data_IF_404369165547
#
_entry.id   IF_404369165547
#
_cell.length_a   1.000
_cell.length_b   1.000
_cell.length_c   1.000
_cell.angle_alpha   90.00
_cell.angle_beta   90.00
_cell.angle_gamma   90.00
#
_symmetry.space_group_name_H-M   'P 1'
#
loop_
_entity.id
_entity.type
_entity.pdbx_description
1 polymer ?
#
# COMPACT_ATOMS: atom_id res chain seq x y z
N UNK A 1 -3.31 -10.36 -22.32
CA UNK A 1 -5.06 -10.02 -21.80
C UNK A 1 -5.44 -10.98 -20.14
N UNK A 2 -4.62 -11.29 -19.83
CA UNK A 2 -4.97 -11.82 -18.46
C UNK A 2 -5.17 -10.39 -17.43
N UNK A 3 -3.69 -10.09 -17.82
CA UNK A 3 -3.40 -8.65 -16.66
C UNK A 3 -4.64 -7.42 -16.63
N UNK A 4 -5.51 -7.67 -18.10
CA UNK A 4 -6.08 -6.63 -17.78
C UNK A 4 -7.47 -6.67 -17.46
N UNK A 5 -8.13 -7.89 -17.17
CA UNK A 5 -9.01 -8.49 -16.26
C UNK A 5 -8.95 -8.84 -14.94
N UNK A 6 -7.71 -9.20 -14.49
CA UNK A 6 -6.88 -9.15 -13.54
C UNK A 6 -7.25 -7.48 -12.71
N UNK A 7 -6.49 -6.96 -13.25
CA UNK A 7 -6.60 -5.25 -13.03
C UNK A 7 -8.16 -4.81 -12.98
N UNK A 8 -9.14 -5.38 -13.86
CA UNK A 8 -10.20 -4.86 -13.84
C UNK A 8 -11.09 -5.24 -12.47
N UNK A 9 -10.88 -6.82 -12.13
CA UNK A 9 -11.70 -7.32 -10.84
C UNK A 9 -10.64 -6.37 -9.86
N UNK A 10 -9.30 -6.11 -9.58
CA UNK A 10 -9.02 -5.41 -8.67
C UNK A 10 -9.76 -3.69 -8.26
N UNK A 11 -9.87 -2.90 -9.60
CA UNK A 11 -10.66 -1.58 -9.66
C UNK A 11 -11.70 -2.01 -8.99
N UNK A 12 -12.50 -3.05 -9.37
CA UNK A 12 -13.82 -3.30 -9.36
C UNK A 12 -14.25 -3.37 -7.50
N UNK A 13 -13.07 -4.56 -7.00
CA UNK A 13 -12.93 -4.88 -5.43
C UNK A 13 -12.69 -3.24 -4.82
N UNK A 14 -12.10 -2.32 -5.25
CA UNK A 14 -11.96 -0.99 -4.90
C UNK A 14 -12.58 -0.16 -4.90
N UNK A 15 -12.90 0.53 -5.91
CA UNK A 15 -14.90 0.74 -6.27
C UNK A 15 -15.88 0.14 -5.27
N UNK A 16 -16.16 -0.96 -5.04
CA UNK A 16 -17.44 -1.32 -4.39
C UNK A 16 -16.62 -1.06 -2.50
N UNK A 17 -15.69 -1.09 -2.04
CA UNK A 17 -15.09 -0.74 -1.07
C UNK A 17 -15.37 0.91 -1.29
N UNK A 18 -15.24 1.44 -2.00
CA UNK A 18 -15.39 3.21 -1.91
C UNK A 18 -16.96 3.65 -1.72
N UNK A 19 -18.07 2.90 -1.62
CA UNK A 19 -19.14 2.95 -1.72
C UNK A 19 -19.86 2.19 -0.28
N UNK A 20 -19.37 0.91 0.03
CA UNK A 20 -19.77 0.03 1.06
C UNK A 20 -18.46 0.29 2.83
N UNK A 21 -17.41 1.04 2.35
CA UNK A 21 -16.45 0.82 3.18
C UNK A 21 -16.00 -0.29 4.22
N UNK A 22 -15.59 -0.44 5.00
CA UNK A 22 -15.13 -1.63 6.20
C UNK A 22 -15.99 -2.40 6.22
N UNK A 23 -16.78 -2.75 5.08
CA UNK A 23 -18.11 -4.50 5.80
C UNK A 23 -16.98 -4.89 6.01
N UNK A 24 -17.42 -5.90 6.87
CA UNK A 24 -16.45 -7.41 6.28
C UNK A 24 -16.49 -8.32 5.36
N UNK A 25 -17.13 -8.45 4.24
CA UNK A 25 -17.58 -8.77 3.03
C UNK A 25 -16.52 -7.87 2.01
N UNK A 26 -16.77 -6.46 2.33
CA UNK A 26 -15.74 -5.57 1.46
C UNK A 26 -14.26 -5.94 2.27
N UNK A 27 -13.85 -6.14 3.36
CA UNK A 27 -12.74 -6.35 4.14
C UNK A 27 -12.00 -7.32 3.48
N UNK A 28 -12.97 -8.77 3.66
CA UNK A 28 -12.52 -10.15 2.73
C UNK A 28 -11.66 -10.22 1.57
N UNK A 29 -12.66 -9.44 0.75
CA UNK A 29 -12.02 -9.19 -1.18
C UNK A 29 -10.99 -8.79 -1.03
N UNK A 30 -10.35 -7.65 0.01
CA UNK A 30 -9.64 -6.57 -0.05
C UNK A 30 -8.48 -7.39 0.64
N UNK A 31 -8.55 -8.39 1.48
CA UNK A 31 -7.98 -9.10 2.39
C UNK A 31 -6.91 -10.40 1.09
N UNK A 32 -7.93 -10.63 0.20
CA UNK A 32 -7.29 -11.63 -0.85
C UNK A 32 -6.10 -11.76 -1.23
N UNK A 33 -5.23 -12.96 -1.06
CA UNK A 33 -3.46 -12.44 -1.49
C UNK A 33 -3.11 -12.27 -3.17
N UNK A 34 -4.27 -12.38 -3.64
CA UNK A 34 -3.87 -11.92 -5.34
C UNK A 34 -4.53 -10.23 -5.22
N UNK A 35 -4.60 -9.49 -4.58
CA UNK A 35 -5.15 -8.17 -4.59
C UNK A 35 -3.59 -7.45 -3.89
N UNK A 36 -2.89 -7.88 -2.61
CA UNK A 36 -1.17 -7.44 -2.59
C UNK A 36 -0.80 -7.99 -4.03
N UNK A 37 -0.81 -8.89 -4.33
CA UNK A 37 0.03 -9.44 -5.33
C UNK A 37 0.31 -8.57 -6.63
N UNK A 38 -0.95 -8.14 -7.20
CA UNK A 38 -1.33 -7.35 -8.59
C UNK A 38 -1.14 -6.05 -7.88
N UNK A 39 -1.15 -5.83 -7.03
CA UNK A 39 -1.17 -4.10 -6.16
C UNK A 39 0.34 -3.88 -6.20
N UNK A 40 1.71 -4.96 -6.14
CA UNK A 40 2.83 -4.79 -6.04
C UNK A 40 3.38 -4.80 -7.24
N UNK A 41 3.23 -5.88 -8.14
CA UNK A 41 4.05 -6.56 -8.85
C UNK A 41 3.38 -5.78 -10.31
N UNK A 42 1.54 -5.39 -10.66
CA UNK A 42 1.19 -4.69 -11.87
C UNK A 42 1.24 -3.14 -11.45
N UNK A 43 0.92 -2.19 -10.55
CA UNK A 43 0.40 -0.75 -10.19
C UNK A 43 1.69 -0.16 -9.11
N UNK A 44 2.29 -1.26 -8.25
CA UNK A 44 2.75 -0.47 -7.33
C UNK A 44 4.07 0.47 -7.69
N UNK A 45 4.54 0.08 -8.75
CA UNK A 45 6.12 1.20 -9.19
C UNK A 45 5.77 2.77 -9.73
N UNK A 46 4.29 2.50 -11.07
CA UNK A 46 3.54 3.91 -10.92
C UNK A 46 2.96 4.98 -10.23
N UNK A 47 2.38 3.61 -9.28
CA UNK A 47 1.79 4.31 -8.21
C UNK A 47 2.47 5.13 -7.47
N UNK A 48 3.87 4.62 -6.72
CA UNK A 48 5.00 4.99 -6.38
C UNK A 48 5.13 6.04 -6.76
N UNK A 49 5.66 6.10 -7.81
CA UNK A 49 6.64 6.87 -8.71
C UNK A 49 5.50 8.07 -8.80
N UNK A 50 4.09 8.21 -9.03
CA UNK A 50 3.65 9.70 -8.70
C UNK A 50 3.47 10.28 -7.49
N UNK A 51 3.68 9.23 -6.06
CA UNK A 51 3.89 9.76 -4.93
C UNK A 51 5.10 10.76 -4.53
N UNK A 52 6.39 9.72 -5.35
CA UNK A 52 7.34 10.13 -4.97
C UNK A 52 7.89 11.15 -5.77
N UNK A 53 6.98 12.01 -6.72
CA UNK A 53 7.23 13.38 -7.10
C UNK A 53 6.86 14.77 -6.19
N UNK A 54 6.25 14.18 -4.85
CA UNK A 54 5.97 14.88 -4.24
C UNK A 54 7.07 15.25 -3.04
N UNK A 55 8.42 14.34 -3.43
CA UNK A 55 9.46 14.49 -2.30
C UNK A 55 10.19 15.71 -2.52
N UNK A 56 10.62 16.31 -1.31
CA UNK A 56 11.90 17.23 -1.27
C UNK A 56 13.08 17.16 -1.96
N UNK A 57 13.78 17.92 -2.95
CA UNK A 57 14.70 17.61 -3.13
C UNK A 57 15.66 16.95 -2.13
N UNK A 58 16.74 15.48 -2.43
CA UNK A 58 17.35 14.62 -1.50
C UNK A 58 16.62 14.51 -0.05
N UNK A 59 15.22 14.40 -0.37
CA UNK A 59 14.28 13.56 0.41
C UNK A 59 14.52 11.69 0.07
N UNK A 60 14.72 11.05 0.81
CA UNK A 60 14.59 9.24 0.65
C UNK A 60 13.61 9.06 1.94
N UNK A 61 13.11 7.75 1.40
CA UNK A 61 11.61 7.43 2.14
C UNK A 61 12.10 5.53 1.80
N UNK A 62 12.72 5.18 3.20
CA UNK A 62 12.69 3.32 2.92
C UNK A 62 11.24 3.31 4.14
N UNK A 63 10.05 2.12 3.67
CA UNK A 63 9.64 2.03 4.22
C UNK A 63 9.16 0.60 4.18
N UNK A 64 8.57 -0.41 5.50
CA UNK A 64 7.94 -1.48 5.33
C UNK A 64 6.48 -1.66 5.90
N UNK A 65 5.70 -1.88 4.97
CA UNK A 65 4.08 -2.23 5.51
C UNK A 65 3.94 -4.07 5.57
N UNK A 66 3.94 -4.40 6.88
CA UNK A 66 3.53 -5.15 7.73
C UNK A 66 2.04 -5.99 7.58
N UNK A 67 1.79 -7.00 6.97
CA UNK A 67 0.36 -7.56 7.14
C UNK A 67 1.00 -8.93 8.37
N UNK A 68 0.27 -9.58 9.40
CA UNK A 68 0.36 -10.74 9.73
C UNK A 68 0.33 -11.64 9.46
N UNK A 69 0.97 -12.46 8.75
CA UNK A 69 0.85 -14.17 8.01
C UNK A 69 0.69 -14.27 6.86
N UNK A 70 1.45 -13.05 6.48
CA UNK A 70 2.04 -12.58 4.97
C UNK A 70 3.32 -11.87 4.95
N UNK A 71 4.19 -12.13 3.84
CA UNK A 71 5.53 -11.57 3.48
C UNK A 71 5.09 -9.84 3.37
N UNK A 72 6.25 -8.93 3.94
CA UNK A 72 5.80 -7.24 4.20
C UNK A 72 6.03 -7.10 2.83
N UNK A 73 5.63 -5.71 2.31
CA UNK A 73 6.14 -4.37 0.85
C UNK A 73 6.94 -4.01 2.12
N UNK A 74 8.28 -3.51 0.95
CA UNK A 74 9.14 -2.51 1.40
C UNK A 74 8.83 -2.01 -0.04
N UNK A 75 9.28 -0.45 0.43
CA UNK A 75 8.89 0.43 -0.54
C UNK A 75 10.14 1.32 -0.27
N UNK A 76 10.98 2.15 -1.42
CA UNK A 76 11.73 3.02 -1.35
C UNK A 76 11.64 3.81 -2.04
N UNK A 77 11.53 5.44 -1.95
CA UNK A 77 11.54 6.34 -3.16
C UNK A 77 12.33 7.40 -2.77
N UNK A 78 13.24 7.70 -3.62
CA UNK A 78 14.16 8.99 -4.00
C UNK A 78 14.05 9.93 -5.14
N UNK A 79 14.66 10.92 -5.49
CA UNK A 79 14.87 11.41 -6.70
C UNK A 79 15.02 10.57 -8.04
N UNK A 80 15.48 9.97 -8.04
CA UNK A 80 16.08 8.95 -8.93
C UNK A 80 15.24 7.70 -9.32
N UNK A 81 15.11 7.27 -8.22
CA UNK A 81 14.50 5.86 -8.26
C UNK A 81 13.31 5.71 -7.09
N UNK A 82 12.17 4.54 -7.45
CA UNK A 82 11.19 4.17 -6.36
C UNK A 82 11.56 2.71 -6.83
N UNK A 83 11.30 1.81 -5.51
CA UNK A 83 11.27 0.21 -6.00
C UNK A 83 10.27 -0.06 -4.86
N UNK A 84 9.47 -0.95 -5.41
CA UNK A 84 8.21 -1.65 -4.26
C UNK A 84 8.70 -3.43 -4.84
N UNK A 85 8.31 -3.78 -3.33
CA UNK A 85 8.22 -5.22 -3.24
C UNK A 85 8.14 -6.26 -2.00
N UNK A 86 8.23 -7.42 -2.48
CA UNK A 86 7.76 -8.24 -1.48
C UNK A 86 9.26 -9.15 -0.27
N UNK A 87 8.88 -8.96 0.78
CA UNK A 87 9.82 -9.22 2.05
C UNK A 87 9.67 -10.08 2.25
N UNK A 88 10.60 -10.91 3.06
CA UNK A 88 10.32 -11.61 4.37
C UNK A 88 9.98 -11.07 5.66
N UNK A 89 9.09 -11.21 6.52
CA UNK A 89 9.15 -10.44 7.53
C UNK A 89 10.39 -10.45 8.37
N UNK A 90 11.00 -9.13 8.61
CA UNK A 90 12.09 -8.76 8.88
C UNK A 90 12.46 -7.56 9.56
N UNK A 91 13.06 -7.75 10.83
CA UNK A 91 13.37 -6.27 11.34
C UNK A 91 11.82 -5.23 11.55
N UNK A 92 12.08 -4.38 12.03
CA UNK A 92 10.51 -3.18 12.47
C UNK A 92 10.14 -2.91 11.15
N UNK A 93 8.74 -3.29 11.52
CA UNK A 93 8.19 -2.66 10.29
C UNK A 93 8.02 -0.87 10.38
N UNK A 94 7.89 -0.18 9.19
CA UNK A 94 6.73 1.44 9.47
C UNK A 94 5.61 0.83 9.51
N UNK A 95 4.87 0.68 9.20
CA UNK A 95 3.51 0.47 9.37
C UNK A 95 2.85 -1.12 9.59
N UNK A 96 2.24 -1.79 10.90
CA UNK A 96 1.38 -2.39 10.86
C UNK A 96 0.04 -2.36 10.30
N UNK A 97 -0.93 -3.26 9.68
CA UNK A 97 -2.13 -3.19 8.84
C UNK A 97 -2.50 -4.80 9.10
N UNK A 98 -3.68 -4.81 8.80
CA UNK A 98 -3.97 -6.37 8.40
C UNK A 98 -4.10 -5.89 6.61
N UNK A 99 -4.54 -7.12 5.83
CA UNK A 99 -4.21 -7.18 4.62
C UNK A 99 -4.85 -6.44 3.86
N UNK A 100 -6.22 -6.02 4.20
CA UNK A 100 -7.19 -5.25 3.60
C UNK A 100 -6.27 -3.64 3.29
N UNK A 101 -6.37 -3.39 4.94
CA UNK A 101 -5.56 -1.56 4.97
C UNK A 101 -4.37 -2.00 4.30
N UNK A 102 -3.56 -2.82 4.07
CA UNK A 102 -2.21 -2.82 3.21
C UNK A 102 -2.93 -2.27 1.80
N UNK A 103 -3.53 -2.80 1.20
CA UNK A 103 -3.82 -2.82 -0.11
C UNK A 103 -4.48 -1.87 -0.30
N UNK A 104 -5.36 -0.98 0.73
CA UNK A 104 -5.98 0.60 0.60
C UNK A 104 -4.75 1.56 0.83
N UNK A 105 -3.74 1.36 1.27
CA UNK A 105 -2.75 1.82 1.35
C UNK A 105 -1.77 2.01 0.40
N UNK A 106 -1.75 1.07 -0.19
CA UNK A 106 -1.11 1.17 -1.92
C UNK A 106 -1.66 1.17 -2.88
N UNK A 107 -2.65 1.49 -2.53
CA UNK A 107 -4.00 2.53 -3.72
C UNK A 107 -3.91 3.90 -3.26
N UNK A 108 -2.99 4.83 -2.29
CA UNK A 108 -3.76 5.91 -1.59
C UNK A 108 -5.09 5.88 -0.91
N UNK A 109 -5.75 5.19 -0.49
CA UNK A 109 -7.02 5.07 0.52
C UNK A 109 -6.26 4.79 1.70
N UNK A 110 -7.39 4.67 2.58
CA UNK A 110 -7.74 4.93 4.25
C UNK A 110 -8.79 3.63 4.77
N UNK A 111 -8.57 3.36 5.49
CA UNK A 111 -9.53 2.58 5.92
C UNK A 111 -10.57 3.33 6.72
N UNK A 112 -12.05 2.85 7.18
CA UNK A 112 -12.62 4.09 7.62
C UNK A 112 -12.36 3.92 8.73
N UNK A 113 -12.29 2.53 9.92
CA UNK A 113 -11.52 2.69 10.85
C UNK A 113 -9.92 2.87 10.90
N UNK A 114 -9.45 3.68 11.47
CA UNK A 114 -7.82 3.98 11.51
C UNK A 114 -7.38 3.53 12.34
N UNK A 115 -7.68 2.60 13.11
CA UNK A 115 -6.76 1.74 14.29
C UNK A 115 -6.58 0.69 13.55
N UNK A 116 -6.83 -0.37 12.07
CA UNK A 116 -6.11 -0.85 11.77
C UNK A 116 -4.75 -0.28 10.89
N UNK A 117 -4.55 0.82 10.83
CA UNK A 117 -3.10 1.10 10.69
C UNK A 117 -2.30 1.55 11.82
N UNK A 118 -1.25 0.57 12.19
CA UNK A 118 -0.08 1.05 13.48
C UNK A 118 0.74 1.66 13.00
N UNK A 119 1.40 3.08 13.49
CA UNK A 119 2.62 3.32 13.11
C UNK A 119 3.96 2.84 13.89
N UNK A 120 4.62 2.17 13.60
CA UNK A 120 5.93 2.22 14.57
C UNK A 120 7.12 3.19 14.58
N UNK A 121 6.95 4.20 13.82
CA UNK A 121 7.55 5.53 13.67
C UNK A 121 6.95 6.50 13.62
N UNK A 122 7.94 7.54 14.13
CA UNK A 122 7.31 9.63 14.95
C UNK A 122 6.46 10.07 13.38
N UNK A 123 5.93 11.11 14.09
CA UNK A 123 4.76 11.64 12.86
C UNK A 123 5.35 12.28 11.33
N UNK A 124 6.58 12.51 11.59
CA UNK A 124 7.13 12.81 10.67
C UNK A 124 7.58 11.73 9.66
N UNK A 125 8.82 11.09 9.56
CA UNK A 125 8.10 9.73 8.54
C UNK A 125 7.09 8.87 8.42
N UNK A 126 5.70 9.31 9.22
CA UNK A 126 4.62 8.66 8.93
C UNK A 126 3.84 9.88 7.54
N UNK A 127 4.22 10.85 8.07
CA UNK A 127 3.34 11.79 7.14
C UNK A 127 3.94 11.61 5.86
N UNK A 128 5.44 11.58 6.00
CA UNK A 128 6.46 11.30 4.22
C UNK A 128 6.14 9.92 4.24
N UNK A 129 5.52 8.78 4.38
CA UNK A 129 4.94 7.35 3.68
C UNK A 129 4.04 7.90 3.34
N UNK A 130 2.87 8.59 4.30
CA UNK A 130 1.73 8.42 3.41
C UNK A 130 1.04 9.27 2.08
N UNK A 131 2.06 10.43 2.56
CA UNK A 131 2.59 11.32 0.93
C UNK A 131 2.98 10.50 -0.01
N UNK A 132 3.46 9.64 -0.05
CA UNK A 132 4.37 8.84 -0.76
C UNK A 132 3.31 8.21 -1.29
N UNK A 133 2.64 6.94 -0.15
CA UNK A 133 1.23 6.60 -0.97
C UNK A 133 0.23 6.95 -1.52
N UNK A 134 -0.18 8.08 -1.66
CA UNK A 134 -0.40 9.07 -1.76
C UNK A 134 -1.00 9.55 -2.81
N UNK A 135 -0.17 8.58 -3.85
CA UNK A 135 0.07 8.47 -5.69
C UNK A 135 -1.34 8.60 -6.50
N UNK A 136 -1.98 7.81 -5.86
CA UNK A 136 -3.47 7.80 -6.33
C UNK A 136 -4.55 8.43 -6.72
#
# INVERSE_FOLDING_TARGET
>A
MPWFAEHMREELVLHSWDITGDEPAAQARLAEPWMTTHSVLAVGKPLLAKGARQLEVGERIDARLRAEGTDDIVLTAGADQVTIGFAEPDGPATLDTDAAARVLLLWGRRPADPSRIRSRVGPETLGRVRRLLGGY
#
